data_IF_025028675312
#
_entry.id   IF_025028675312
#
_cell.length_a   1.000
_cell.length_b   1.000
_cell.length_c   1.000
_cell.angle_alpha   90.00
_cell.angle_beta   90.00
_cell.angle_gamma   90.00
#
_symmetry.space_group_name_H-M   'P 1'
#
loop_
_entity.id
_entity.type
_entity.pdbx_description
1 polymer ?
#
# COMPACT_ATOMS: atom_id res chain seq x y z
N UNK A 1 -1.88 66.52 51.47
CA UNK A 1 -2.58 66.91 50.27
C UNK A 1 -2.76 65.66 49.49
N UNK A 2 -3.75 64.90 49.60
CA UNK A 2 -5.21 65.05 49.49
C UNK A 2 -6.00 63.99 50.07
N UNK A 3 -6.38 63.15 50.95
CA UNK A 3 -7.62 62.87 51.55
C UNK A 3 -8.62 62.67 50.68
N UNK A 4 -8.54 61.31 51.10
CA UNK A 4 -10.15 60.44 50.53
C UNK A 4 -10.97 61.18 51.63
N UNK A 5 -12.19 60.51 50.63
CA UNK A 5 -13.85 60.64 51.09
C UNK A 5 -14.65 59.91 50.77
N UNK A 6 -15.50 58.58 51.57
CA UNK A 6 -16.20 58.24 51.16
C UNK A 6 -17.51 58.77 52.51
N UNK A 7 -18.63 59.41 51.94
CA UNK A 7 -19.61 58.46 52.72
C UNK A 7 -20.71 57.77 51.68
N UNK A 8 -21.40 56.73 51.98
CA UNK A 8 -22.42 56.36 53.04
C UNK A 8 -24.27 56.38 52.03
N UNK A 9 -24.67 55.41 51.88
CA UNK A 9 -26.09 54.49 52.14
C UNK A 9 -27.73 55.14 53.02
N UNK A 10 -28.04 55.52 52.09
CA UNK A 10 -29.60 55.92 52.67
C UNK A 10 -30.77 54.96 51.90
N UNK A 11 -31.31 54.40 52.70
CA UNK A 11 -32.22 53.41 52.24
C UNK A 11 -33.43 54.15 52.59
N UNK A 12 -34.54 54.11 51.79
CA UNK A 12 -36.31 54.27 51.61
C UNK A 12 -37.26 53.80 51.01
N UNK A 13 -37.24 52.86 50.68
CA UNK A 13 -38.55 51.52 50.57
C UNK A 13 -40.18 52.10 50.28
N UNK A 14 -40.47 50.90 49.74
CA UNK A 14 -41.78 50.79 49.03
C UNK A 14 -42.46 51.20 48.08
N UNK A 15 -42.53 50.65 46.88
CA UNK A 15 -43.73 49.60 46.69
C UNK A 15 -43.65 48.64 45.27
N UNK A 16 -44.05 47.70 45.75
CA UNK A 16 -44.14 46.50 45.14
C UNK A 16 -45.88 47.45 44.41
N UNK A 17 -45.42 46.72 43.51
CA UNK A 17 -47.01 46.56 42.10
C UNK A 17 -47.00 45.69 41.36
N UNK A 18 -47.53 44.54 41.36
CA UNK A 18 -47.57 43.45 40.98
C UNK A 18 -48.90 43.61 39.71
N UNK A 19 -48.99 42.95 38.66
CA UNK A 19 -49.70 43.42 37.95
C UNK A 19 -49.73 44.65 36.26
N UNK A 20 -49.12 44.03 35.65
CA UNK A 20 -49.90 43.85 34.39
C UNK A 20 -49.30 43.45 33.68
N UNK A 21 -49.73 41.97 32.18
CA UNK A 21 -49.77 41.68 31.23
C UNK A 21 -49.98 41.94 30.67
N UNK A 22 -48.36 42.76 29.40
CA UNK A 22 -48.47 43.16 28.24
C UNK A 22 -47.64 42.10 27.52
N UNK A 23 -48.20 41.29 27.29
CA UNK A 23 -47.54 40.23 25.92
C UNK A 23 -47.66 41.52 24.84
N UNK A 24 -46.18 41.85 24.36
CA UNK A 24 -45.47 42.75 24.05
C UNK A 24 -44.32 42.07 22.51
N UNK A 25 -45.19 41.15 22.04
CA UNK A 25 -44.88 40.91 20.68
C UNK A 25 -43.18 40.46 20.20
N UNK A 26 -43.03 39.54 19.70
CA UNK A 26 -41.34 39.07 19.43
C UNK A 26 -40.71 40.28 19.02
N UNK A 27 -39.37 40.73 19.58
CA UNK A 27 -38.32 41.83 19.26
C UNK A 27 -38.34 41.49 18.30
N UNK A 28 -37.74 42.65 17.41
CA UNK A 28 -36.53 42.70 16.42
C UNK A 28 -35.77 41.82 15.77
N UNK A 29 -35.15 41.24 16.84
CA UNK A 29 -34.24 40.16 16.67
C UNK A 29 -35.21 39.14 16.86
N UNK A 30 -36.01 38.34 17.07
CA UNK A 30 -36.44 37.05 16.68
C UNK A 30 -37.45 37.61 15.29
N UNK A 31 -38.04 38.68 14.79
CA UNK A 31 -38.38 38.70 13.73
C UNK A 31 -37.56 38.70 13.07
N UNK A 32 -36.14 39.07 12.67
CA UNK A 32 -35.24 38.95 12.00
C UNK A 32 -34.57 37.47 11.33
N UNK A 33 -34.84 36.76 12.98
CA UNK A 33 -33.90 35.49 12.68
C UNK A 33 -34.95 34.52 11.93
N UNK A 34 -36.39 34.71 12.48
CA UNK A 34 -37.70 34.09 11.91
C UNK A 34 -37.52 34.30 10.30
N UNK A 35 -37.48 35.78 10.05
CA UNK A 35 -37.67 36.37 8.67
C UNK A 35 -36.22 35.58 7.74
N UNK A 36 -35.04 35.72 8.05
CA UNK A 36 -34.02 35.07 7.60
C UNK A 36 -34.10 33.16 7.92
N UNK A 37 -35.03 32.34 8.60
CA UNK A 37 -35.30 31.36 8.28
C UNK A 37 -36.52 30.80 7.37
N UNK A 38 -37.85 32.05 7.67
CA UNK A 38 -39.00 31.71 6.66
C UNK A 38 -38.43 32.29 5.24
N UNK A 39 -37.03 33.13 5.22
CA UNK A 39 -37.03 32.88 3.54
C UNK A 39 -35.80 31.93 3.54
N UNK A 40 -34.92 31.44 4.33
CA UNK A 40 -34.19 29.95 4.21
C UNK A 40 -34.91 29.22 3.58
N UNK A 41 -36.18 28.82 4.30
CA UNK A 41 -36.86 27.63 3.94
C UNK A 41 -38.05 28.06 2.52
N UNK A 42 -38.14 29.47 2.21
CA UNK A 42 -38.81 29.52 1.19
C UNK A 42 -37.88 29.08 -0.01
N UNK A 43 -37.16 30.01 -0.13
CA UNK A 43 -35.91 29.57 -0.65
C UNK A 43 -35.68 28.24 -1.16
N UNK A 44 -35.38 27.33 -0.43
CA UNK A 44 -35.31 25.50 -0.30
C UNK A 44 -36.47 25.39 -0.86
N UNK A 45 -37.60 25.60 -0.83
CA UNK A 45 -38.65 25.30 -1.23
C UNK A 45 -39.12 25.54 -2.95
N UNK A 46 -38.53 26.95 -3.22
CA UNK A 46 -38.59 27.61 -4.39
C UNK A 46 -37.73 27.43 -5.57
N UNK A 47 -36.90 27.11 -4.90
CA UNK A 47 -35.17 26.96 -5.65
C UNK A 47 -34.86 25.53 -5.13
N UNK A 48 -34.19 24.23 -6.17
CA UNK A 48 -34.16 22.91 -5.72
C UNK A 48 -32.80 23.03 -5.35
N UNK A 49 -32.45 23.62 -4.06
CA UNK A 49 -31.08 23.74 -2.98
C UNK A 49 -30.98 22.39 -2.43
N UNK A 50 -30.92 20.89 -3.50
CA UNK A 50 -30.43 19.77 -2.68
C UNK A 50 -28.71 20.09 -2.18
N UNK A 51 -28.33 19.51 -0.99
CA UNK A 51 -27.11 19.16 -0.62
C UNK A 51 -26.25 18.36 -1.99
N UNK A 52 -24.89 19.27 -1.96
CA UNK A 52 -23.72 18.57 -2.36
C UNK A 52 -23.52 17.24 -2.58
N UNK A 53 -23.30 15.72 -3.45
CA UNK A 53 -23.30 14.57 -3.38
C UNK A 53 -22.19 14.26 -3.66
N UNK A 54 -21.31 13.64 -2.74
CA UNK A 54 -20.01 13.11 -3.33
C UNK A 54 -20.34 11.20 -3.42
N UNK A 55 -19.36 10.77 -4.98
CA UNK A 55 -19.25 9.27 -5.04
C UNK A 55 -18.41 8.84 -5.05
N UNK A 56 -17.30 7.56 -5.13
CA UNK A 56 -16.37 6.95 -6.04
C UNK A 56 -16.66 6.73 -7.22
N UNK A 57 -15.88 7.58 -7.78
CA UNK A 57 -15.65 7.41 -9.52
C UNK A 57 -14.98 6.34 -10.21
N UNK A 58 -13.60 5.87 -9.00
CA UNK A 58 -12.40 4.68 -9.21
C UNK A 58 -11.61 5.30 -8.29
N UNK A 59 -11.08 3.94 -8.20
CA UNK A 59 -9.82 3.49 -7.36
C UNK A 59 -8.49 3.13 -8.48
N UNK A 60 -7.55 3.59 -8.03
CA UNK A 60 -5.83 3.31 -9.13
C UNK A 60 -5.08 3.11 -8.16
N UNK A 61 -3.88 2.29 -8.61
CA UNK A 61 -2.83 2.47 -7.65
C UNK A 61 -1.57 2.00 -9.15
N UNK A 62 -1.32 3.88 -9.14
CA UNK A 62 -0.05 3.93 -9.55
C UNK A 62 0.95 3.34 -9.53
N UNK A 63 1.40 2.87 -8.80
CA UNK A 63 2.47 2.17 -8.32
C UNK A 63 2.36 0.70 -7.09
N UNK A 64 3.07 -0.08 -6.67
CA UNK A 64 2.99 -1.00 -5.71
C UNK A 64 4.47 -1.57 -6.13
N UNK A 65 5.02 -1.67 -4.77
CA UNK A 65 6.24 -2.00 -4.87
C UNK A 65 6.61 -3.16 -3.53
N UNK A 66 7.81 -3.59 -2.91
CA UNK A 66 8.00 -3.71 -1.38
C UNK A 66 7.96 -2.70 -0.24
N UNK A 67 8.43 -1.36 -0.41
CA UNK A 67 8.37 -0.30 0.01
C UNK A 67 7.13 0.39 0.25
N UNK A 68 6.27 0.74 -0.82
CA UNK A 68 5.21 1.28 -0.43
C UNK A 68 3.75 0.75 -1.91
N UNK A 69 2.69 1.01 -1.64
CA UNK A 69 1.41 1.84 -2.40
C UNK A 69 1.14 2.64 -2.70
N UNK A 70 1.03 3.53 -3.87
CA UNK A 70 0.46 4.33 -4.36
C UNK A 70 -0.93 4.24 -4.69
N UNK A 71 -2.16 4.80 -4.06
CA UNK A 71 -3.52 4.79 -4.17
C UNK A 71 -4.18 6.42 -4.44
N UNK A 72 -4.47 5.95 -6.00
CA UNK A 72 -5.30 7.16 -5.97
C UNK A 72 -7.07 7.25 -6.12
N UNK A 73 -7.64 7.60 -5.26
CA UNK A 73 -9.33 7.66 -5.14
C UNK A 73 -9.72 8.81 -6.19
N UNK A 74 -11.13 8.64 -7.01
CA UNK A 74 -11.48 9.72 -7.62
C UNK A 74 -13.36 9.42 -7.19
N UNK A 75 -13.13 11.03 -6.54
CA UNK A 75 -14.34 11.32 -6.17
C UNK A 75 -14.80 12.36 -6.52
N UNK A 76 -15.99 12.16 -7.10
CA UNK A 76 -17.07 12.61 -7.85
C UNK A 76 -17.64 13.49 -7.27
N UNK A 77 -17.70 14.95 -7.25
CA UNK A 77 -18.23 15.81 -6.15
C UNK A 77 -19.64 16.62 -7.23
N UNK A 78 -20.58 16.35 -7.06
CA UNK A 78 -21.72 17.29 -7.95
C UNK A 78 -22.30 18.05 -7.05
N UNK A 79 -22.83 19.48 -7.68
CA UNK A 79 -22.88 20.72 -7.20
C UNK A 79 -24.05 20.55 -7.65
N UNK A 80 -25.65 20.49 -7.34
CA UNK A 80 -26.80 20.70 -7.46
C UNK A 80 -27.44 21.93 -8.29
N UNK A 81 -26.90 22.95 -7.16
CA UNK A 81 -27.05 24.10 -6.91
C UNK A 81 -26.31 25.06 -8.23
N UNK A 82 -27.12 26.32 -8.21
CA UNK A 82 -26.78 27.39 -9.19
C UNK A 82 -25.45 28.13 -8.51
N UNK A 83 -24.91 27.79 -7.38
CA UNK A 83 -24.02 28.71 -6.78
C UNK A 83 -22.32 27.68 -6.94
N UNK A 84 -21.82 28.49 -6.78
CA UNK A 84 -19.64 27.66 -6.53
C UNK A 84 -20.53 27.41 -5.50
N UNK A 85 -19.98 26.04 -5.12
CA UNK A 85 -19.30 25.49 -3.75
C UNK A 85 -18.39 25.22 -3.84
N UNK A 86 -17.33 26.23 -2.46
CA UNK A 86 -16.07 25.97 -2.35
C UNK A 86 -15.81 24.75 -1.46
N UNK A 87 -14.61 23.87 -1.60
CA UNK A 87 -13.60 22.68 -0.87
C UNK A 87 -13.06 22.73 -0.23
N UNK A 88 -13.06 23.30 1.16
CA UNK A 88 -12.37 23.82 1.57
C UNK A 88 -11.28 22.71 1.77
N UNK A 89 -11.60 21.39 2.79
CA UNK A 89 -10.73 20.59 3.36
C UNK A 89 -11.18 19.25 3.07
N UNK A 90 -10.23 18.35 3.07
CA UNK A 90 -10.44 16.74 2.64
C UNK A 90 -9.95 15.81 3.81
N UNK A 91 -10.51 15.24 4.53
CA UNK A 91 -9.71 14.61 5.49
C UNK A 91 -9.94 13.45 5.23
N UNK A 92 -8.88 12.72 5.45
CA UNK A 92 -8.95 11.07 4.87
C UNK A 92 -7.93 10.19 5.63
N UNK A 93 -8.74 9.16 5.84
CA UNK A 93 -8.13 7.78 7.52
C UNK A 93 -8.57 6.76 6.78
N UNK A 94 -7.32 5.62 6.64
CA UNK A 94 -7.26 4.42 6.27
C UNK A 94 -6.80 3.71 7.61
N UNK A 95 -8.17 2.75 8.04
CA UNK A 95 -7.90 2.15 9.00
C UNK A 95 -7.81 0.19 8.39
N UNK A 96 -7.00 -0.50 9.43
CA UNK A 96 -7.11 -2.22 9.08
C UNK A 96 -7.49 -2.30 10.54
N UNK A 97 -8.81 -2.98 10.77
CA UNK A 97 -9.19 -3.66 11.81
C UNK A 97 -9.40 -3.15 13.10
N UNK A 98 -9.73 -1.58 12.71
CA UNK A 98 -10.09 -0.26 14.30
C UNK A 98 -8.49 0.22 14.18
N UNK A 99 -7.34 -0.06 13.52
CA UNK A 99 -6.17 0.48 13.42
C UNK A 99 -5.88 1.83 12.41
N UNK A 100 -5.72 2.10 13.04
CA UNK A 100 -5.02 3.86 11.84
C UNK A 100 -3.73 3.70 11.09
N UNK A 101 -3.71 3.14 10.18
CA UNK A 101 -2.70 3.23 9.10
C UNK A 101 -2.00 4.28 8.58
N UNK A 102 -2.74 5.41 8.03
CA UNK A 102 -2.25 6.06 7.38
C UNK A 102 -3.55 7.21 7.43
N UNK A 103 -3.02 8.75 8.14
CA UNK A 103 -4.23 9.76 7.63
C UNK A 103 -3.73 11.20 6.89
N UNK A 104 -4.29 12.14 6.44
CA UNK A 104 -4.34 13.56 6.09
C UNK A 104 -5.19 14.13 5.44
N UNK A 105 -4.53 14.99 5.66
CA UNK A 105 -5.89 16.06 5.50
C UNK A 105 -4.95 17.51 3.80
N UNK A 106 -6.15 17.29 3.26
CA UNK A 106 -5.72 17.79 2.47
C UNK A 106 -6.66 19.82 2.04
N UNK A 107 -5.68 21.10 2.03
CA UNK A 107 -6.22 21.86 2.44
C UNK A 107 -6.82 22.64 0.95
N UNK A 108 -7.62 23.29 1.12
CA UNK A 108 -8.11 24.16 0.01
C UNK A 108 -8.00 23.16 -1.69
N UNK A 109 -9.06 22.33 -1.23
CA UNK A 109 -8.82 21.50 -2.50
C UNK A 109 -10.06 21.93 -3.72
N UNK A 110 -10.24 23.51 -3.82
CA UNK A 110 -10.90 24.24 -4.74
C UNK A 110 -12.47 24.68 -4.76
N UNK A 111 -13.10 24.35 -5.95
CA UNK A 111 -14.58 24.75 -6.15
C UNK A 111 -15.23 23.92 -7.45
N UNK A 112 -16.43 23.56 -6.58
CA UNK A 112 -17.26 23.03 -7.28
C UNK A 112 -18.46 23.79 -8.05
N UNK A 113 -17.86 24.07 -9.56
CA UNK A 113 -19.15 24.93 -9.83
C UNK A 113 -20.15 24.90 -9.85
N UNK A 114 -21.39 25.90 -10.24
CA UNK A 114 -22.65 25.96 -10.37
C UNK A 114 -23.05 24.75 -11.05
N UNK A 115 -24.58 23.83 -10.72
CA UNK A 115 -24.94 22.90 -11.63
C UNK A 115 -23.61 21.67 -12.00
N UNK A 116 -22.74 21.88 -11.32
CA UNK A 116 -21.42 21.36 -12.36
C UNK A 116 -20.85 19.74 -10.96
N UNK A 117 -19.96 19.18 -11.80
CA UNK A 117 -19.44 18.33 -10.92
C UNK A 117 -17.75 17.73 -11.48
N UNK A 118 -17.38 17.62 -9.92
CA UNK A 118 -15.86 17.77 -10.45
C UNK A 118 -15.39 16.64 -10.02
N UNK A 119 -14.30 15.83 -9.95
CA UNK A 119 -13.38 14.77 -10.04
C UNK A 119 -12.39 15.51 -8.95
N UNK A 120 -12.30 15.50 -7.89
CA UNK A 120 -11.23 15.22 -6.95
C UNK A 120 -10.09 13.96 -6.57
N UNK A 121 -9.05 14.11 -6.22
CA UNK A 121 -8.37 13.13 -6.79
C UNK A 121 -7.47 13.13 -5.36
N UNK A 122 -7.74 11.77 -4.94
CA UNK A 122 -6.88 11.44 -3.63
C UNK A 122 -6.50 11.00 -3.30
N UNK A 123 -4.44 11.38 -3.21
CA UNK A 123 -3.85 10.60 -3.55
C UNK A 123 -3.52 10.41 -1.88
N UNK A 124 -2.75 8.70 -1.90
CA UNK A 124 -3.07 8.01 -0.94
C UNK A 124 -1.36 7.19 -0.88
N UNK A 125 -0.65 7.52 -0.19
CA UNK A 125 0.85 6.37 0.07
C UNK A 125 0.75 5.69 1.27
N UNK A 126 0.99 4.27 0.94
CA UNK A 126 1.23 3.55 2.30
C UNK A 126 2.36 2.86 2.27
N UNK A 127 3.11 3.04 3.13
CA UNK A 127 4.41 2.86 3.41
C UNK A 127 4.52 1.78 4.41
N UNK A 128 4.87 0.52 3.99
CA UNK A 128 4.32 -0.38 4.54
C UNK A 128 5.69 -0.70 5.45
N UNK A 129 6.87 0.00 6.06
CA UNK A 129 7.59 -0.22 6.98
C UNK A 129 6.70 0.25 8.51
N UNK A 130 6.36 1.78 7.99
CA UNK A 130 5.68 2.47 9.16
C UNK A 130 4.86 1.40 9.49
N UNK A 131 3.44 0.60 8.91
CA UNK A 131 2.79 -0.26 8.92
C UNK A 131 2.89 -1.39 9.86
N UNK A 132 4.14 -2.05 9.33
CA UNK A 132 4.80 -3.45 9.94
C UNK A 132 5.59 -3.05 11.27
N UNK A 133 6.01 -1.87 11.44
CA UNK A 133 7.03 -1.52 12.41
C UNK A 133 5.91 -0.68 13.83
N UNK A 134 4.91 -0.62 13.67
CA UNK A 134 3.79 -0.32 14.05
C UNK A 134 2.76 -1.16 14.82
N UNK A 135 2.74 -2.90 14.00
CA UNK A 135 1.63 -3.63 14.32
C UNK A 135 2.59 -4.83 13.39
N UNK A 136 2.74 -5.38 15.00
CA UNK A 136 3.67 -6.77 14.77
C UNK A 136 2.93 -7.79 14.20
N UNK A 137 1.47 -7.87 13.93
CA UNK A 137 0.99 -9.17 13.50
C UNK A 137 0.22 -9.13 11.94
N UNK A 138 0.43 -7.71 11.25
CA UNK A 138 0.87 -7.35 9.48
C UNK A 138 1.90 -8.25 9.33
N UNK A 139 2.07 -9.50 8.15
CA UNK A 139 2.86 -9.78 8.11
C UNK A 139 3.38 -9.10 6.68
N UNK A 140 4.65 -9.29 6.68
CA UNK A 140 4.90 -9.28 4.70
C UNK A 140 4.26 -10.87 4.13
N UNK A 141 3.68 -10.43 3.33
CA UNK A 141 3.08 -11.46 2.29
C UNK A 141 1.27 -11.64 2.68
N UNK A 142 1.10 -11.19 3.67
CA UNK A 142 -0.38 -11.09 3.51
C UNK A 142 -1.14 -9.86 2.78
N UNK A 143 -2.51 -10.47 3.08
CA UNK A 143 -3.49 -8.94 2.93
C UNK A 143 -4.15 -9.00 3.63
N UNK A 144 -4.25 -7.22 3.71
CA UNK A 144 -4.71 -7.12 4.98
C UNK A 144 -6.12 -6.13 4.69
N UNK A 145 -7.82 -6.40 5.29
CA UNK A 145 -9.12 -6.05 5.28
C UNK A 145 -8.38 -4.21 5.31
N UNK A 146 -8.64 -3.50 4.72
CA UNK A 146 -8.52 -1.95 5.29
C UNK A 146 -10.39 -1.05 4.71
N UNK A 147 -10.60 0.24 5.42
CA UNK A 147 -11.23 0.91 5.70
C UNK A 147 -10.78 2.31 5.44
N UNK A 148 -11.37 2.40 3.76
CA UNK A 148 -11.48 4.20 3.79
C UNK A 148 -12.32 5.14 4.37
N UNK A 149 -11.99 6.08 4.65
CA UNK A 149 -13.30 7.23 5.13
C UNK A 149 -12.37 8.62 5.31
N UNK A 150 -13.16 9.26 3.94
CA UNK A 150 -13.01 10.49 3.56
C UNK A 150 -14.00 11.59 3.98
N UNK A 151 -13.98 12.56 4.70
CA UNK A 151 -14.52 13.63 4.77
C UNK A 151 -14.17 14.68 4.12
N UNK A 152 -15.55 15.22 3.58
CA UNK A 152 -15.43 16.21 2.33
C UNK A 152 -16.06 17.78 2.97
N UNK A 153 -15.26 19.08 3.64
CA UNK A 153 -15.65 19.91 4.31
C UNK A 153 -15.65 20.95 3.15
N UNK A 154 -17.11 21.36 2.56
CA UNK A 154 -17.32 22.20 2.02
C UNK A 154 -18.55 23.12 2.21
N UNK A 155 -18.05 24.32 1.70
CA UNK A 155 -19.04 25.54 2.36
C UNK A 155 -20.47 26.01 0.76
N UNK A 156 -21.06 25.59 1.89
CA UNK A 156 -22.78 25.50 0.89
C UNK A 156 -23.40 26.58 1.24
N UNK A 157 -23.08 28.14 0.08
CA UNK A 157 -24.32 29.10 0.48
C UNK A 157 -25.65 28.59 1.45
N UNK A 158 -26.28 29.45 2.30
CA UNK A 158 -27.43 28.92 2.75
C UNK A 158 -27.43 27.82 4.19
N UNK A 159 -26.76 26.79 3.89
CA UNK A 159 -26.36 25.94 4.82
C UNK A 159 -24.88 25.71 5.77
N UNK A 160 -24.32 26.59 5.14
CA UNK A 160 -22.80 27.01 5.84
C UNK A 160 -22.22 25.71 5.75
N UNK A 161 -21.09 25.41 6.62
CA UNK A 161 -19.85 24.26 6.12
C UNK A 161 -20.43 22.89 6.56
N UNK A 162 -21.20 22.31 5.71
CA UNK A 162 -21.02 20.82 5.64
C UNK A 162 -19.85 19.62 5.31
N UNK A 163 -19.86 18.83 6.72
CA UNK A 163 -19.18 17.64 6.16
C UNK A 163 -19.76 16.34 5.32
N UNK A 164 -19.75 16.09 4.36
CA UNK A 164 -19.71 14.77 3.25
C UNK A 164 -19.16 13.80 3.68
N UNK A 165 -19.40 12.89 4.39
CA UNK A 165 -18.71 11.53 4.24
C UNK A 165 -18.73 10.69 3.59
N UNK A 166 -17.33 9.67 3.36
CA UNK A 166 -17.67 9.04 2.34
C UNK A 166 -16.52 7.51 2.84
N UNK A 167 -17.02 6.63 2.93
CA UNK A 167 -16.66 5.60 2.85
C UNK A 167 -16.37 3.95 2.17
N UNK A 168 -15.22 3.27 2.09
CA UNK A 168 -14.73 2.77 1.04
C UNK A 168 -14.23 0.93 1.93
N UNK A 169 -14.76 0.08 1.79
CA UNK A 169 -13.65 -0.93 2.56
C UNK A 169 -12.82 -1.94 1.06
N UNK A 170 -12.42 -2.24 1.48
CA UNK A 170 -11.49 -3.38 0.53
C UNK A 170 -10.08 -3.98 1.22
N UNK A 171 -9.47 -4.81 0.34
CA UNK A 171 -8.26 -5.12 0.63
C UNK A 171 -7.15 -4.89 0.31
N UNK A 172 -5.77 -4.35 0.83
CA UNK A 172 -4.76 -4.46 0.67
C UNK A 172 -3.47 -5.13 0.64
N UNK A 173 -2.48 -5.74 -0.42
CA UNK A 173 -1.33 -6.71 -0.30
C UNK A 173 -0.69 -5.72 0.56
N UNK A 174 0.68 -7.04 1.54
CA UNK A 174 1.77 -6.22 1.74
C UNK A 174 2.67 -7.15 1.24
N UNK A 175 3.44 -6.98 -0.16
CA UNK A 175 4.24 -8.01 -0.67
C UNK A 175 5.31 -7.89 0.04
N UNK A 176 5.76 -9.29 -0.18
CA UNK A 176 6.85 -10.31 -0.16
C UNK A 176 7.55 -10.56 -1.23
N UNK A 177 8.54 -10.58 -1.06
CA UNK A 177 10.08 -11.20 -1.74
C UNK A 177 10.11 -12.44 -2.23
N UNK A 178 9.62 -13.18 -3.10
CA UNK A 178 9.53 -14.66 -3.13
C UNK A 178 10.96 -15.17 -2.59
N UNK A 179 11.27 -16.52 -2.12
CA UNK A 179 11.95 -17.03 -1.50
C UNK A 179 12.99 -17.84 -2.69
N UNK A 180 13.94 -17.88 -2.51
CA UNK A 180 14.87 -18.41 -4.08
C UNK A 180 15.49 -19.37 -3.61
N UNK A 181 16.40 -20.86 -4.23
CA UNK A 181 16.81 -21.67 -3.80
C UNK A 181 17.47 -22.14 -4.96
N UNK A 182 18.97 -23.03 -4.85
CA UNK A 182 19.39 -23.85 -5.44
C UNK A 182 19.03 -25.42 -4.76
N UNK A 183 18.20 -26.02 -5.59
CA UNK A 183 18.78 -27.69 -4.64
C UNK A 183 19.18 -28.15 -5.32
N UNK A 184 20.01 -28.30 -6.21
CA UNK A 184 20.59 -28.63 -7.02
C UNK A 184 21.64 -27.94 -8.18
N UNK A 185 22.79 -28.48 -8.55
CA UNK A 185 23.37 -28.39 -9.66
C UNK A 185 23.98 -29.73 -10.30
N UNK A 186 23.15 -29.84 -11.54
CA UNK A 186 23.71 -30.66 -12.70
C UNK A 186 24.43 -30.44 -13.68
N UNK A 187 25.71 -30.93 -13.71
CA UNK A 187 26.60 -30.89 -14.81
C UNK A 187 26.02 -31.35 -16.58
N UNK A 188 25.90 -30.68 -17.30
CA UNK A 188 25.90 -31.33 -18.53
C UNK A 188 27.29 -31.55 -19.55
N UNK A 189 27.57 -30.52 -19.38
CA UNK A 189 29.13 -30.71 -19.90
C UNK A 189 30.42 -29.69 -18.44
N UNK A 190 31.05 -30.67 -18.54
CA UNK A 190 32.32 -30.01 -16.92
C UNK A 190 33.95 -30.16 -18.24
N UNK A 191 34.58 -29.21 -17.89
CA UNK A 191 35.58 -29.26 -18.53
C UNK A 191 36.39 -27.48 -18.08
N UNK A 192 37.38 -27.69 -17.98
CA UNK A 192 38.35 -26.54 -17.42
C UNK A 192 38.14 -24.89 -18.28
N UNK A 193 37.67 -25.68 -19.93
CA UNK A 193 37.57 -24.71 -20.63
C UNK A 193 36.55 -24.23 -20.90
N UNK A 194 35.28 -24.93 -20.74
CA UNK A 194 34.07 -24.42 -20.57
C UNK A 194 32.79 -26.00 -19.85
N UNK A 195 32.40 -24.84 -18.84
CA UNK A 195 31.42 -26.00 -18.47
C UNK A 195 30.11 -24.86 -18.46
N UNK A 196 28.78 -26.46 -18.46
CA UNK A 196 27.46 -26.38 -19.22
C UNK A 196 27.17 -26.84 -17.63
N UNK A 197 26.26 -26.13 -16.81
CA UNK A 197 25.69 -26.51 -15.78
C UNK A 197 23.82 -26.41 -15.93
N UNK A 198 22.76 -27.17 -15.25
CA UNK A 198 21.48 -26.33 -15.24
C UNK A 198 21.47 -26.32 -13.68
N UNK A 199 21.00 -25.40 -13.26
CA UNK A 199 20.49 -25.16 -11.89
C UNK A 199 18.96 -25.47 -11.55
N UNK A 200 18.93 -26.40 -11.05
CA UNK A 200 17.21 -26.72 -10.73
C UNK A 200 17.22 -25.97 -9.40
N UNK A 201 16.42 -24.98 -9.54
CA UNK A 201 15.95 -23.53 -8.75
C UNK A 201 14.78 -23.91 -7.93
N UNK A 202 14.34 -23.26 -6.75
CA UNK A 202 13.11 -23.34 -5.77
C UNK A 202 12.44 -22.11 -6.14
N UNK A 203 11.36 -21.59 -6.08
CA UNK A 203 10.91 -20.34 -5.87
C UNK A 203 9.44 -20.52 -5.06
N UNK A 204 10.01 -20.01 -4.26
CA UNK A 204 9.07 -20.01 -3.02
C UNK A 204 8.04 -18.81 -3.04
N UNK A 205 6.85 -18.69 -3.22
CA UNK A 205 5.95 -17.56 -3.04
C UNK A 205 4.96 -17.77 -1.39
N UNK A 206 5.94 -16.79 -0.40
CA UNK A 206 5.12 -16.70 1.31
C UNK A 206 3.68 -15.80 0.60
N UNK A 207 3.31 -15.11 -0.19
CA UNK A 207 2.17 -13.96 -0.64
C UNK A 207 1.11 -14.94 -0.36
N UNK A 208 -0.33 -14.24 0.13
CA UNK A 208 -1.29 -14.94 0.42
C UNK A 208 -2.11 -14.67 -1.25
N UNK A 209 -1.51 -14.26 -2.74
CA UNK A 209 -2.10 -13.93 -3.74
C UNK A 209 -1.09 -14.56 -4.78
N UNK A 210 -1.63 -15.09 -5.95
CA UNK A 210 -0.60 -15.49 -6.99
C UNK A 210 0.55 -14.55 -7.69
N UNK A 211 1.27 -14.90 -7.66
CA UNK A 211 2.75 -14.26 -9.02
C UNK A 211 2.68 -14.84 -10.03
N UNK A 212 2.25 -13.79 -10.98
CA UNK A 212 1.59 -14.26 -12.69
C UNK A 212 3.43 -14.18 -13.14
N UNK A 213 4.66 -14.96 -12.90
CA UNK A 213 5.98 -14.59 -13.77
C UNK A 213 5.79 -14.21 -15.03
N UNK A 214 6.56 -13.61 -15.47
CA UNK A 214 6.78 -12.90 -16.99
C UNK A 214 8.45 -12.99 -16.95
N UNK A 215 9.16 -12.40 -16.57
CA UNK A 215 10.19 -12.72 -16.69
C UNK A 215 11.14 -12.63 -15.23
N UNK A 216 12.54 -13.35 -15.48
CA UNK A 216 13.54 -13.71 -14.27
C UNK A 216 14.48 -13.07 -14.75
N UNK A 217 15.38 -12.66 -14.12
CA UNK A 217 16.62 -11.98 -14.57
C UNK A 217 17.50 -12.38 -12.76
N UNK A 218 18.19 -12.87 -12.95
CA UNK A 218 19.26 -13.47 -12.06
C UNK A 218 20.54 -13.44 -12.67
N UNK A 219 21.48 -13.79 -11.68
CA UNK A 219 22.84 -13.53 -11.92
C UNK A 219 23.40 -14.61 -10.38
N UNK A 220 24.74 -15.73 -11.01
CA UNK A 220 24.92 -16.37 -9.73
C UNK A 220 26.35 -16.39 -9.59
N UNK A 221 26.45 -16.34 -8.25
CA UNK A 221 27.90 -16.35 -7.87
C UNK A 221 28.49 -17.96 -7.58
N UNK A 222 29.66 -18.35 -7.10
CA UNK A 222 29.99 -19.92 -6.36
C UNK A 222 31.57 -19.13 -5.98
N UNK A 223 31.40 -19.49 -4.67
CA UNK A 223 32.13 -19.03 -3.47
C UNK A 223 33.00 -17.62 -4.09
N UNK A 224 31.79 -16.40 -4.32
CA UNK A 224 31.64 -15.05 -3.63
C UNK A 224 32.03 -14.24 -5.70
N UNK A 225 32.24 -15.37 -6.36
CA UNK A 225 32.92 -15.04 -7.96
C UNK A 225 31.38 -15.36 -8.81
N UNK A 226 31.19 -14.40 -9.74
CA UNK A 226 29.76 -14.12 -10.44
C UNK A 226 30.75 -14.96 -11.51
N UNK A 227 29.42 -16.27 -11.99
CA UNK A 227 29.98 -17.75 -12.80
C UNK A 227 28.97 -17.11 -13.92
N UNK A 228 27.79 -16.06 -13.58
CA UNK A 228 26.71 -15.61 -15.02
C UNK A 228 25.59 -15.54 -14.30
N UNK A 229 24.97 -14.47 -15.78
CA UNK A 229 23.77 -14.15 -15.22
C UNK A 229 22.73 -13.72 -16.46
N UNK A 230 21.84 -14.28 -16.59
CA UNK A 230 20.38 -14.43 -17.75
C UNK A 230 19.17 -13.61 -17.39
N UNK A 231 18.37 -12.98 -18.75
CA UNK A 231 17.39 -13.05 -18.03
C UNK A 231 16.33 -14.44 -19.03
N UNK A 232 15.28 -14.76 -18.31
CA UNK A 232 14.40 -16.11 -18.61
C UNK A 232 12.95 -15.11 -19.47
N UNK A 233 12.72 -15.44 -20.08
CA UNK A 233 11.31 -15.19 -20.46
C UNK A 233 10.38 -16.26 -20.43
N UNK A 234 9.78 -16.88 -18.69
CA UNK A 234 9.03 -17.69 -18.42
C UNK A 234 7.69 -17.33 -18.01
N UNK A 235 6.51 -17.32 -18.83
CA UNK A 235 5.58 -17.29 -18.50
C UNK A 235 4.85 -18.47 -17.62
N UNK A 236 4.56 -18.40 -16.16
CA UNK A 236 4.16 -19.13 -15.41
C UNK A 236 3.25 -18.42 -14.13
N UNK A 237 2.44 -19.07 -13.30
CA UNK A 237 1.81 -18.55 -12.11
C UNK A 237 2.49 -19.44 -10.68
N UNK A 238 3.36 -18.75 -10.00
CA UNK A 238 3.66 -18.77 -8.77
C UNK A 238 2.11 -18.82 -7.87
N UNK A 239 1.49 -19.96 -7.48
CA UNK A 239 0.24 -20.04 -6.73
C UNK A 239 1.08 -19.77 -5.39
N UNK A 240 0.20 -18.66 -4.73
CA UNK A 240 -0.03 -18.51 -3.41
C UNK A 240 0.51 -19.67 -2.15
N UNK A 241 1.52 -19.40 -1.11
CA UNK A 241 2.02 -19.93 -0.44
C UNK A 241 2.61 -21.40 -1.33
N UNK A 242 2.89 -20.95 -2.35
CA UNK A 242 3.17 -22.26 -3.47
C UNK A 242 4.68 -22.40 -3.89
N UNK A 243 5.54 -22.93 -4.03
CA UNK A 243 6.65 -23.66 -4.81
C UNK A 243 6.48 -24.14 -6.01
N UNK A 244 7.58 -23.30 -6.71
CA UNK A 244 7.70 -23.24 -8.42
C UNK A 244 9.54 -23.66 -8.48
N UNK A 245 9.30 -24.96 -9.49
CA UNK A 245 10.68 -25.38 -9.82
C UNK A 245 10.93 -25.14 -11.73
N UNK A 246 12.83 -24.47 -10.90
CA UNK A 246 12.98 -23.71 -12.50
C UNK A 246 14.36 -24.64 -12.99
N UNK A 247 14.39 -24.80 -14.05
CA UNK A 247 15.72 -25.52 -14.60
C UNK A 247 16.21 -24.22 -15.42
N UNK A 248 17.24 -23.63 -14.69
CA UNK A 248 18.34 -22.58 -15.48
C UNK A 248 19.21 -23.47 -15.91
N UNK A 249 19.56 -22.91 -17.05
CA UNK A 249 21.08 -23.15 -17.76
C UNK A 249 21.93 -22.25 -17.90
N UNK A 250 23.37 -22.49 -17.31
CA UNK A 250 24.57 -21.25 -16.78
C UNK A 250 25.72 -21.95 -17.51
N UNK A 251 26.21 -21.25 -18.35
CA UNK A 251 27.89 -21.55 -19.04
C UNK A 251 28.35 -20.75 -18.43
N UNK A 252 29.88 -21.16 -18.11
CA UNK A 252 31.05 -20.61 -17.60
C UNK A 252 32.39 -21.18 -18.18
N UNK A 253 33.87 -20.02 -17.97
CA UNK A 253 34.24 -20.85 -18.15
C UNK A 253 35.60 -20.72 -16.63
N UNK A 254 35.77 -22.41 -16.39
CA UNK A 254 36.18 -22.29 -15.70
C UNK A 254 38.08 -21.50 -14.87
N UNK A 255 38.87 -21.56 -16.39
CA UNK A 255 39.95 -21.25 -16.27
C UNK A 255 40.02 -19.76 -16.33
N UNK A 256 38.74 -18.88 -16.11
CA UNK A 256 38.70 -17.41 -16.19
C UNK A 256 39.01 -17.08 -14.87
N UNK A 257 38.77 -18.15 -13.73
CA UNK A 257 38.10 -17.80 -12.14
C UNK A 257 39.34 -18.67 -11.50
N UNK A 258 40.26 -19.52 -11.69
CA UNK A 258 41.54 -19.55 -11.24
C UNK A 258 41.02 -21.05 -10.94
N UNK A 259 42.36 -21.60 -9.95
CA UNK A 259 42.58 -23.23 -9.90
C UNK A 259 41.27 -23.45 -8.87
N UNK A 260 41.10 -22.67 -7.73
CA UNK A 260 40.24 -22.71 -6.45
C UNK A 260 38.98 -22.76 -6.95
N UNK A 261 38.18 -22.30 -7.75
CA UNK A 261 37.18 -22.44 -8.66
C UNK A 261 36.75 -24.16 -8.92
N UNK A 262 37.86 -24.30 -9.79
CA UNK A 262 38.14 -25.71 -10.39
C UNK A 262 37.89 -27.56 -9.42
N UNK A 263 38.69 -26.63 -8.45
CA UNK A 263 38.62 -27.13 -7.29
C UNK A 263 37.50 -27.72 -6.27
N UNK A 264 36.92 -26.61 -6.19
CA UNK A 264 35.71 -26.66 -5.31
C UNK A 264 34.41 -27.13 -5.99
N UNK A 265 34.41 -26.46 -7.45
CA UNK A 265 33.51 -27.57 -8.16
C UNK A 265 33.78 -28.90 -8.16
N UNK A 266 35.07 -29.48 -8.33
CA UNK A 266 35.48 -30.70 -8.22
C UNK A 266 35.36 -31.81 -7.08
N UNK A 267 34.45 -30.91 -5.54
CA UNK A 267 34.94 -31.34 -4.40
C UNK A 267 33.13 -31.71 -4.19
N UNK A 268 33.04 -32.15 -2.50
CA UNK A 268 31.68 -32.41 -2.44
C UNK A 268 30.42 -31.05 -1.87
N UNK A 269 31.03 -29.73 -2.57
CA UNK A 269 29.95 -28.98 -2.11
C UNK A 269 30.32 -27.67 -2.61
N UNK A 270 29.37 -26.75 -3.09
CA UNK A 270 29.51 -25.43 -3.17
C UNK A 270 29.10 -24.34 -2.57
N UNK A 271 29.60 -23.28 -1.51
CA UNK A 271 28.93 -22.82 -1.73
C UNK A 271 28.38 -21.41 -2.50
N UNK A 272 27.07 -20.79 -2.50
CA UNK A 272 26.63 -20.55 -3.63
C UNK A 272 26.03 -19.00 -3.02
N UNK A 273 25.82 -17.71 -3.98
CA UNK A 273 24.75 -16.68 -3.84
C UNK A 273 24.47 -16.18 -5.33
N UNK A 274 22.86 -15.98 -5.52
CA UNK A 274 22.16 -15.35 -6.32
C UNK A 274 21.72 -14.23 -5.75
N UNK A 275 21.08 -13.66 -7.02
CA UNK A 275 20.21 -12.27 -6.76
C UNK A 275 19.60 -12.29 -8.27
N UNK A 276 18.90 -11.20 -7.76
CA UNK A 276 18.23 -11.13 -9.56
C UNK A 276 16.75 -10.70 -9.39
N UNK A 277 15.88 -10.29 -10.13
CA UNK A 277 14.88 -9.34 -10.18
C UNK A 277 13.26 -10.37 -10.86
N UNK A 278 12.24 -10.33 -10.92
CA UNK A 278 11.50 -10.90 -11.04
C UNK A 278 10.38 -10.15 -11.01
N UNK A 279 9.74 -10.22 -12.61
CA UNK A 279 8.70 -9.69 -12.80
C UNK A 279 7.12 -10.20 -13.41
N UNK A 280 6.37 -9.78 -12.77
CA UNK A 280 5.37 -10.37 -11.65
C UNK A 280 3.88 -9.45 -12.49
N UNK A 281 2.94 -10.18 -12.87
CA UNK A 281 1.55 -10.00 -12.94
C UNK A 281 0.73 -10.06 -11.32
N UNK A 282 0.25 -9.39 -10.73
CA UNK A 282 -0.35 -9.72 -9.48
C UNK A 282 -2.24 -9.14 -9.78
N UNK A 283 -3.11 -9.29 -8.73
CA UNK A 283 -4.65 -8.81 -9.04
C UNK A 283 -4.81 -7.08 -8.73
N UNK A 284 -3.60 -6.63 -7.86
CA UNK A 284 -3.12 -5.77 -7.78
C UNK A 284 -2.39 -4.62 -8.62
N UNK A 285 -1.67 -5.32 -9.51
CA UNK A 285 -0.92 -4.68 -10.42
C UNK A 285 0.32 -5.22 -11.09
N UNK A 286 1.21 -5.02 -11.75
CA UNK A 286 2.49 -5.44 -11.95
C UNK A 286 3.28 -4.95 -11.06
N UNK A 287 4.85 -5.69 -10.42
CA UNK A 287 5.05 -5.95 -9.83
C UNK A 287 6.78 -5.86 -10.15
N UNK A 288 7.85 -5.34 -10.22
CA UNK A 288 9.25 -5.90 -10.20
C UNK A 288 10.20 -6.49 -8.63
N UNK A 289 9.90 -7.49 -8.41
CA UNK A 289 10.45 -8.35 -7.29
C UNK A 289 12.14 -8.28 -6.76
N UNK A 290 12.64 -8.15 -5.98
CA UNK A 290 13.92 -8.60 -5.88
C UNK A 290 13.94 -9.75 -5.58
N UNK A 291 14.85 -10.91 -5.95
CA UNK A 291 14.92 -11.66 -5.18
C UNK A 291 16.54 -12.09 -4.88
N UNK A 292 16.78 -13.14 -3.74
CA UNK A 292 18.19 -12.90 -3.03
C UNK A 292 18.14 -14.11 -2.43
N UNK A 293 20.06 -14.82 -1.92
CA UNK A 293 19.70 -15.37 -1.37
C UNK A 293 21.44 -15.40 -1.18
N UNK A 294 21.94 -15.53 -0.24
CA UNK A 294 23.22 -15.52 -0.16
C UNK A 294 23.57 -16.62 0.98
N UNK A 295 24.88 -16.65 1.03
CA UNK A 295 25.48 -18.59 1.78
C UNK A 295 24.88 -19.60 1.91
N UNK A 296 24.77 -19.69 0.45
CA UNK A 296 23.44 -21.05 0.14
C UNK A 296 24.33 -21.68 -0.17
N UNK A 297 24.19 -23.48 0.75
CA UNK A 297 24.73 -24.54 0.13
C UNK A 297 24.28 -25.54 -0.46
N UNK A 298 24.57 -26.06 -1.89
CA UNK A 298 24.26 -27.22 -2.76
C UNK A 298 24.77 -28.18 -3.03
N UNK A 299 23.79 -29.30 -3.48
CA UNK A 299 24.93 -30.38 -3.59
C UNK A 299 24.99 -30.65 -5.53
N UNK A 300 26.28 -30.95 -5.60
CA UNK A 300 26.68 -31.32 -7.27
C UNK A 300 26.40 -32.33 -7.58
N UNK A 301 25.47 -32.94 -8.44
CA UNK A 301 25.76 -34.74 -9.24
C UNK A 301 26.69 -34.34 -10.89
N UNK A 302 27.66 -34.80 -11.04
CA UNK A 302 28.25 -35.32 -11.68
C UNK A 302 27.32 -36.21 -12.99
N UNK A 303 27.25 -35.89 -14.26
CA UNK A 303 26.34 -37.22 -15.21
C UNK A 303 27.15 -38.21 -14.96
N UNK A 304 26.64 -39.63 -15.08
CA UNK A 304 27.17 -40.65 -15.12
C UNK A 304 28.07 -40.62 -16.32
N UNK A 305 28.35 -40.13 -17.39
CA UNK A 305 29.09 -40.27 -19.24
C UNK A 305 30.10 -39.38 -18.88
N UNK A 306 31.63 -40.06 -18.73
CA UNK A 306 32.52 -39.58 -19.20
C UNK A 306 33.60 -39.54 -17.58
N UNK A 307 34.32 -40.62 -18.00
CA UNK A 307 35.24 -40.76 -16.49
C UNK A 307 35.13 -42.09 -15.86
N UNK A 308 35.74 -43.27 -16.18
CA UNK A 308 35.49 -44.30 -15.49
C UNK A 308 35.80 -45.03 -14.25
N UNK A 309 35.16 -46.28 -13.63
CA UNK A 309 35.40 -46.87 -12.36
C UNK A 309 36.03 -45.86 -11.39
N UNK A 310 34.58 -46.27 -10.17
CA UNK A 310 35.26 -46.54 -8.75
C UNK A 310 33.61 -46.98 -8.23
N UNK A 311 33.89 -47.98 -8.15
CA UNK A 311 32.64 -48.85 -7.85
C UNK A 311 32.98 -48.43 -6.18
N UNK A 312 32.40 -48.15 -5.28
CA UNK A 312 31.71 -48.47 -3.73
C UNK A 312 30.14 -48.03 -3.15
N UNK A 313 29.62 -48.75 -3.76
CA UNK A 313 28.17 -49.24 -3.17
C UNK A 313 28.60 -49.82 -1.65
N UNK A 314 29.19 -49.17 -0.91
CA UNK A 314 28.69 -49.44 0.52
C UNK A 314 27.16 -49.45 0.97
N UNK A 315 27.10 -50.32 0.79
CA UNK A 315 25.30 -51.05 1.99
C UNK A 315 25.43 -50.64 3.15
N UNK A 316 24.92 -49.52 3.60
CA UNK A 316 25.03 -50.15 5.47
C UNK A 316 23.75 -51.07 5.47
N UNK A 317 23.56 -52.13 5.76
CA UNK A 317 22.94 -53.19 6.62
C UNK A 317 22.82 -52.32 7.90
N UNK A 318 21.89 -52.01 8.61
CA UNK A 318 21.70 -51.71 10.28
C UNK A 318 20.50 -52.39 10.96
N UNK A 319 20.87 -53.49 11.52
CA UNK A 319 20.09 -54.50 12.36
C UNK A 319 18.72 -53.96 13.04
#
# INVERSE_FOLDING_TARGET
MESSDKPEIVERDVKEKEDDKQEGKGGFLEKVKDFIHDIGEKIEETIGFSKPTVDVAGIHIPSINLEKADIVVDVLVKNPTPIPIPLIDINYLIESDGRKLVSGLIPDAGTVHAHGSETVKIPISLIYDDIKNTHDDIKPGSIIPYKIRVEFIVDVPVFGRLTLPLEKTGEIPIPYKPDIDIEKIRFQRFSFEETVAILHLKLENKNDFDLGLKTLEYEVWLSGMSIGGAELSESTTLAKNGISHFNIPITFKPKDFGSALWDMIRGKGTGYSMKGHINVDTPFGAMNLPISKEDGTTSIKKSKKDGGDDDDDEEEEVC
#
